data_IF_010183276512
#
_entry.id   IF_010183276512
#
_cell.length_a   1.000
_cell.length_b   1.000
_cell.length_c   1.000
_cell.angle_alpha   90.00
_cell.angle_beta   90.00
_cell.angle_gamma   90.00
#
_symmetry.space_group_name_H-M   'P 1'
#
loop_
_entity.id
_entity.type
_entity.pdbx_description
1 polymer ?
#
# COMPACT_ATOMS: atom_id res chain seq x y z
N UNK A 1 -11.78 -14.10 -13.45
CA UNK A 1 -11.45 -12.80 -13.20
C UNK A 1 -9.94 -12.29 -13.53
N UNK A 2 -9.66 -11.30 -13.56
CA UNK A 2 -8.03 -10.58 -14.69
C UNK A 2 -7.84 -11.18 -12.64
N UNK A 3 -6.04 -11.94 -13.39
CA UNK A 3 -5.23 -12.07 -11.83
C UNK A 3 -4.21 -11.25 -11.52
N UNK A 4 -4.44 -11.55 -10.34
CA UNK A 4 -3.59 -10.62 -9.08
C UNK A 4 -2.39 -11.53 -9.46
N UNK A 5 -1.19 -10.19 -9.11
CA UNK A 5 0.08 -10.20 -8.99
C UNK A 5 0.64 -9.85 -8.04
N UNK A 6 1.40 -11.22 -7.33
CA UNK A 6 1.50 -10.51 -6.02
C UNK A 6 3.54 -10.64 -6.35
N UNK A 7 3.78 -9.97 -5.44
CA UNK A 7 5.62 -9.53 -5.29
C UNK A 7 6.53 -10.31 -4.49
N UNK A 8 7.38 -10.95 -5.73
CA UNK A 8 8.23 -12.31 -5.17
C UNK A 8 8.74 -12.18 -3.55
N UNK A 9 9.02 -10.53 -2.98
CA UNK A 9 9.64 -10.17 -2.16
C UNK A 9 8.42 -9.92 -0.58
N UNK A 10 7.59 -9.98 -0.96
CA UNK A 10 6.45 -9.94 -0.26
C UNK A 10 6.13 -11.47 0.65
N UNK A 11 6.77 -11.37 2.21
CA UNK A 11 6.35 -12.60 2.79
C UNK A 11 5.34 -12.75 3.56
N UNK A 12 4.16 -11.95 3.55
CA UNK A 12 3.03 -12.10 4.50
C UNK A 12 1.99 -11.98 3.59
N UNK A 13 2.08 -12.23 2.34
CA UNK A 13 1.13 -12.23 1.45
C UNK A 13 -0.62 -12.30 1.41
N UNK A 14 -1.08 -11.70 1.26
CA UNK A 14 -2.59 -11.83 0.82
C UNK A 14 -2.76 -12.93 0.05
N UNK A 15 -3.80 -14.07 0.50
CA UNK A 15 -4.94 -15.47 -0.29
C UNK A 15 -5.84 -14.66 -1.59
N UNK A 16 -5.11 -14.75 -2.79
CA UNK A 16 -6.69 -14.22 -3.43
C UNK A 16 -6.84 -15.73 -4.12
N UNK A 17 -7.83 -15.85 -4.81
CA UNK A 17 -8.62 -17.27 -5.61
C UNK A 17 -7.56 -17.22 -7.09
N UNK A 18 -7.12 -16.49 -7.65
CA UNK A 18 -6.35 -16.32 -8.56
C UNK A 18 -5.14 -15.12 -8.72
N UNK A 19 -3.95 -15.71 -8.35
CA UNK A 19 -2.91 -15.17 -8.44
C UNK A 19 -1.71 -15.52 -8.55
N UNK A 20 -0.70 -15.25 -9.07
CA UNK A 20 0.91 -15.39 -9.22
C UNK A 20 1.90 -14.71 -8.67
N UNK A 21 2.71 -14.79 -8.06
CA UNK A 21 4.20 -14.64 -7.74
C UNK A 21 5.11 -14.05 -8.90
N UNK A 22 5.51 -12.81 -9.14
CA UNK A 22 6.39 -12.12 -10.29
C UNK A 22 7.01 -11.59 -9.38
N UNK A 23 8.16 -10.70 -10.13
CA UNK A 23 9.18 -9.27 -9.46
C UNK A 23 7.66 -8.19 -9.91
N UNK A 24 7.54 -7.59 -9.10
CA UNK A 24 7.07 -6.19 -9.30
C UNK A 24 8.32 -5.35 -9.33
N UNK A 25 8.49 -4.20 -10.37
CA UNK A 25 8.95 -2.91 -10.04
C UNK A 25 8.77 -2.06 -8.92
N UNK A 26 7.58 -1.63 -8.63
CA UNK A 26 6.87 -1.18 -7.65
C UNK A 26 6.00 -1.61 -7.19
N UNK A 27 5.18 -1.50 -5.74
CA UNK A 27 4.33 -2.04 -5.08
C UNK A 27 4.59 -3.69 -4.38
N UNK A 28 3.44 -3.91 -3.72
CA UNK A 28 3.40 -5.49 -3.21
C UNK A 28 2.56 -6.07 -4.07
N UNK A 29 2.18 -5.58 -4.52
CA UNK A 29 0.51 -6.45 -5.21
C UNK A 29 0.01 -5.54 -6.74
N UNK A 30 0.09 -6.08 -7.71
CA UNK A 30 -0.83 -5.55 -8.93
C UNK A 30 -1.74 -6.25 -9.75
N UNK A 31 -2.32 -6.03 -10.71
CA UNK A 31 -3.19 -6.86 -12.02
C UNK A 31 -2.47 -7.39 -13.32
N UNK A 32 -2.52 -8.25 -13.48
CA UNK A 32 -1.71 -8.98 -14.79
C UNK A 32 -1.70 -8.13 -15.67
N UNK A 33 -0.98 -7.58 -16.51
CA UNK A 33 -1.22 -6.73 -17.81
C UNK A 33 -1.30 -5.09 -17.71
N UNK A 34 -1.46 -4.89 -16.24
CA UNK A 34 -1.24 -3.41 -15.72
C UNK A 34 -0.18 -3.11 -15.01
N UNK A 35 0.85 -4.26 -14.60
CA UNK A 35 1.80 -4.07 -13.80
C UNK A 35 2.59 -3.05 -13.36
N UNK A 36 2.74 -2.01 -14.37
CA UNK A 36 3.67 -0.68 -14.39
C UNK A 36 2.62 0.71 -14.48
N UNK A 37 1.38 -0.01 -14.13
CA UNK A 37 0.69 1.29 -14.40
C UNK A 37 -0.62 1.36 -13.12
N UNK A 38 -0.35 -0.17 -12.20
CA UNK A 38 -1.50 0.13 -11.31
C UNK A 38 -0.31 -0.63 -9.94
N UNK A 39 -0.57 -0.11 -8.75
CA UNK A 39 0.15 -1.08 -7.82
C UNK A 39 -0.39 -0.17 -6.25
N UNK A 40 -0.48 -1.31 -5.39
CA UNK A 40 -0.74 -1.43 -3.96
C UNK A 40 0.57 -1.93 -3.04
N UNK A 41 1.11 -0.67 -2.58
CA UNK A 41 2.12 -1.04 -1.29
C UNK A 41 1.21 -1.60 -0.39
N UNK A 42 1.49 -2.20 0.37
CA UNK A 42 0.94 -2.95 1.65
C UNK A 42 1.78 -2.43 2.98
N UNK A 43 1.34 -1.86 3.91
CA UNK A 43 1.97 -2.34 5.19
C UNK A 43 1.27 -2.37 6.41
N UNK A 44 1.50 -2.84 7.08
CA UNK A 44 1.29 -3.58 8.77
C UNK A 44 1.24 -1.39 9.85
N UNK A 45 0.96 -1.71 10.33
CA UNK A 45 0.69 -0.57 11.64
C UNK A 45 2.46 -0.06 11.98
N UNK A 46 2.92 -1.21 11.99
CA UNK A 46 4.04 -0.99 12.49
C UNK A 46 5.31 -1.02 11.83
N UNK A 47 5.20 -1.36 10.83
CA UNK A 47 5.66 -0.92 9.34
C UNK A 47 5.70 0.46 8.93
N UNK A 48 4.47 0.70 8.80
CA UNK A 48 4.11 1.83 8.14
C UNK A 48 4.85 2.89 9.43
N UNK A 49 4.58 3.22 10.73
CA UNK A 49 5.58 3.85 11.55
C UNK A 49 6.79 3.77 11.43
N UNK A 50 7.37 2.72 11.67
CA UNK A 50 8.64 2.59 11.11
C UNK A 50 9.69 3.37 10.20
N UNK A 51 8.11 3.23 9.08
CA UNK A 51 9.16 3.88 7.26
C UNK A 51 8.96 4.97 7.99
N UNK A 52 7.77 5.78 8.40
CA UNK A 52 7.39 7.31 7.81
C UNK A 52 8.38 7.82 8.88
N UNK A 53 9.30 7.32 10.24
CA UNK A 53 9.61 8.32 11.09
C UNK A 53 11.11 7.88 10.80
N UNK A 54 11.90 6.71 10.89
CA UNK A 54 12.98 6.56 10.32
C UNK A 54 13.76 6.48 9.22
N UNK A 55 12.72 5.36 8.25
CA UNK A 55 12.77 5.17 6.87
C UNK A 55 12.72 5.88 6.00
N UNK A 56 12.46 7.24 5.96
CA UNK A 56 12.13 8.93 5.48
C UNK A 56 12.89 9.22 3.82
N UNK A 57 13.75 8.53 4.20
CA UNK A 57 14.64 8.50 2.12
C UNK A 57 14.19 7.63 1.53
N UNK A 58 14.52 6.14 1.95
CA UNK A 58 14.61 5.11 1.36
C UNK A 58 12.95 5.25 1.09
N UNK A 59 11.71 5.12 1.86
CA UNK A 59 10.71 5.29 1.49
C UNK A 59 10.15 6.50 0.26
N UNK A 60 10.85 7.60 0.43
CA UNK A 60 10.32 8.38 -0.71
C UNK A 60 11.00 7.91 -2.26
N UNK A 61 12.44 7.15 -2.46
CA UNK A 61 12.56 6.79 -3.71
C UNK A 61 11.92 5.03 -3.84
N UNK A 62 11.00 4.28 -3.03
CA UNK A 62 9.94 3.72 -3.11
C UNK A 62 8.66 4.36 -3.52
N UNK A 63 8.24 5.07 -2.87
CA UNK A 63 6.86 6.27 -3.90
C UNK A 63 7.17 7.45 -4.99
N UNK A 64 8.87 7.39 -5.23
CA UNK A 64 8.64 8.01 -6.25
C UNK A 64 8.63 7.29 -7.82
N UNK A 65 9.20 6.15 -7.42
CA UNK A 65 8.48 4.72 -8.09
C UNK A 65 6.92 5.11 -8.84
N UNK A 66 6.10 5.29 -7.86
CA UNK A 66 4.52 4.99 -8.02
C UNK A 66 4.08 5.96 -8.52
N UNK A 67 4.94 7.52 -8.24
CA UNK A 67 4.35 8.38 -8.80
C UNK A 67 3.92 8.39 -10.35
N UNK A 68 4.41 7.62 -11.04
CA UNK A 68 4.53 7.45 -12.38
C UNK A 68 3.47 6.52 -12.79
N UNK A 69 2.98 5.48 -11.89
CA UNK A 69 1.59 4.94 -11.90
C UNK A 69 0.69 5.46 -11.98
N UNK A 70 -0.14 4.96 -13.19
CA UNK A 70 -1.39 5.65 -13.35
C UNK A 70 -2.86 5.47 -11.99
N UNK A 71 -2.58 4.43 -11.26
CA UNK A 71 -2.84 4.31 -10.16
C UNK A 71 -2.33 3.50 -8.93
N UNK A 72 -2.00 4.23 -7.93
CA UNK A 72 -0.81 3.21 -6.77
C UNK A 72 -1.47 4.12 -5.35
N UNK A 73 -1.34 3.37 -4.45
CA UNK A 73 -2.06 3.39 -3.31
C UNK A 73 -1.07 2.80 -2.13
N UNK A 74 -0.85 3.22 -0.92
CA UNK A 74 -0.35 2.48 0.14
C UNK A 74 -1.45 2.04 0.89
N UNK A 75 -1.61 1.08 1.19
CA UNK A 75 -2.72 0.05 2.42
C UNK A 75 -1.96 0.30 3.63
N UNK A 76 -2.48 0.39 4.83
CA UNK A 76 -2.56 -0.01 5.82
C UNK A 76 -3.06 -0.32 6.98
N UNK A 77 -2.78 -1.60 7.20
CA UNK A 77 -3.70 -2.42 7.80
C UNK A 77 -3.87 -2.68 9.39
N UNK A 78 -3.99 -1.14 9.57
CA UNK A 78 -5.06 -0.10 11.01
C UNK A 78 -5.93 0.90 10.44
N UNK A 79 -6.62 1.32 11.40
CA UNK A 79 -7.49 2.19 11.40
C UNK A 79 -6.57 3.40 12.07
N UNK A 80 -7.18 5.16 11.29
CA UNK A 80 -6.96 5.29 12.07
C UNK A 80 -6.85 6.37 13.43
N UNK A 81 -8.04 5.53 14.30
CA UNK A 81 -8.23 5.38 15.44
C UNK A 81 -6.72 4.58 16.16
N UNK A 82 -6.76 3.52 15.65
CA UNK A 82 -5.11 2.93 16.06
C UNK A 82 -4.19 3.60 16.40
N UNK A 83 -3.91 4.50 15.05
CA UNK A 83 -3.18 5.62 15.32
C UNK A 83 -3.36 6.73 16.42
N UNK A 84 -4.29 7.51 16.70
CA UNK A 84 -4.56 8.19 17.19
C UNK A 84 -4.72 7.36 19.14
N UNK A 85 -5.38 6.45 18.69
CA UNK A 85 -4.36 5.66 20.52
C UNK A 85 -3.32 5.29 20.76
N UNK A 86 -2.47 5.58 19.56
CA UNK A 86 -0.98 4.88 19.33
C UNK A 86 -0.81 3.52 20.02
N UNK A 87 -1.44 2.54 19.04
CA UNK A 87 -1.45 0.90 19.29
C UNK A 87 -0.80 0.42 18.22
N UNK A 88 0.63 0.99 18.43
CA UNK A 88 1.81 0.69 17.34
C UNK A 88 3.47 0.57 18.21
N UNK A 89 4.55 0.30 17.94
CA UNK A 89 5.61 0.30 18.33
C UNK A 89 5.77 1.28 18.23
N UNK A 90 6.85 1.93 19.24
CA UNK A 90 7.99 2.89 19.16
C UNK A 90 6.78 4.25 19.96
N UNK A 91 8.07 5.65 19.84
CA UNK A 91 7.62 6.68 20.79
C UNK A 91 7.56 7.78 19.66
N UNK A 92 7.25 7.26 18.51
CA UNK A 92 6.03 8.74 17.83
C UNK A 92 5.47 9.05 17.85
N UNK A 93 5.31 10.26 18.08
CA UNK A 93 3.54 10.73 18.14
C UNK A 93 2.90 10.65 17.44
N UNK A 94 1.39 10.57 17.69
CA UNK A 94 0.36 10.27 16.41
C UNK A 94 0.05 11.02 15.88
N UNK A 95 0.34 12.87 16.07
CA UNK A 95 0.03 13.55 15.23
C UNK A 95 1.23 13.66 13.62
N UNK A 96 2.53 13.26 14.37
CA UNK A 96 3.94 13.16 13.58
C UNK A 96 3.44 11.97 12.95
N UNK A 97 2.69 10.47 12.94
CA UNK A 97 2.22 9.51 11.83
C UNK A 97 1.16 9.93 11.00
N UNK A 98 0.19 10.39 11.55
CA UNK A 98 -0.57 11.45 10.53
C UNK A 98 0.24 12.06 9.69
N UNK A 99 0.97 13.74 10.05
CA UNK A 99 1.56 14.31 9.24
C UNK A 99 2.11 13.76 8.16
N UNK A 100 2.92 12.76 8.33
CA UNK A 100 3.57 12.14 7.74
C UNK A 100 2.33 11.52 6.32
N UNK A 101 1.46 10.24 6.74
CA UNK A 101 0.32 10.22 6.16
C UNK A 101 -0.17 11.56 4.84
N UNK A 102 0.01 12.72 5.88
CA UNK A 102 -0.70 13.55 4.85
C UNK A 102 0.03 14.11 3.84
N UNK A 103 1.63 14.28 4.37
CA UNK A 103 2.97 14.37 3.06
C UNK A 103 2.38 13.75 2.02
N UNK A 104 2.62 11.85 2.23
CA UNK A 104 2.27 11.09 1.44
C UNK A 104 0.98 11.78 0.12
N UNK A 105 -0.03 11.74 0.73
CA UNK A 105 -0.98 12.00 -0.33
C UNK A 105 -0.95 13.40 -0.98
N UNK A 106 -0.45 14.25 -0.01
CA UNK A 106 -0.59 15.75 -0.89
C UNK A 106 1.10 15.83 -1.66
N UNK A 107 1.96 15.69 -1.52
CA UNK A 107 3.35 16.01 -2.00
C UNK A 107 3.30 14.97 -2.97
N UNK A 108 3.50 13.52 -2.56
CA UNK A 108 3.35 12.58 -3.87
C UNK A 108 2.24 12.14 -4.71
N UNK A 109 1.11 12.41 -4.49
CA UNK A 109 -0.56 12.35 -4.77
C UNK A 109 -0.89 10.77 -4.66
N UNK A 110 -0.08 10.24 -3.83
CA UNK A 110 -0.53 8.58 -3.27
C UNK A 110 -0.87 8.69 -2.02
N UNK A 111 -2.40 8.30 -2.28
CA UNK A 111 -3.83 7.92 -1.49
C UNK A 111 -2.77 6.80 -0.26
N UNK A 112 -3.07 7.44 1.18
CA UNK A 112 -2.93 6.12 2.28
C UNK A 112 -4.29 5.59 3.17
N UNK A 113 -4.77 4.24 2.45
CA UNK A 113 -6.08 3.86 3.18
C UNK A 113 -5.83 2.90 4.61
N UNK A 114 -6.10 3.73 5.39
CA UNK A 114 -6.27 2.69 6.74
C UNK A 114 -7.12 1.74 6.61
N UNK A 115 -7.08 0.85 6.67
CA UNK A 115 -7.93 -0.36 6.36
C UNK A 115 -8.04 -0.77 7.57
N UNK A 116 -8.45 -0.56 8.87
CA UNK A 116 -9.00 -1.28 9.76
C UNK A 116 -8.05 -2.26 10.11
N UNK A 117 -8.18 -3.56 9.58
CA UNK A 117 -7.29 -4.86 10.25
C UNK A 117 -7.01 -5.57 8.60
N UNK A 118 -6.26 -6.41 9.05
CA UNK A 118 -5.43 -7.36 7.88
C UNK A 118 -6.59 -8.13 6.64
N UNK A 119 -7.72 -8.29 6.94
CA UNK A 119 -9.08 -9.16 6.36
C UNK A 119 -9.53 -7.67 5.33
N UNK A 120 -9.74 -7.04 5.76
CA UNK A 120 -10.34 -5.59 5.31
C UNK A 120 -9.61 -4.80 4.43
N UNK A 121 -8.19 -5.42 4.81
CA UNK A 121 -7.72 -4.42 4.20
C UNK A 121 -7.07 -5.54 2.82
N UNK A 122 -6.72 -6.89 2.84
CA UNK A 122 -7.23 -7.42 1.87
C UNK A 122 -7.68 -7.49 0.90
N UNK A 123 -8.99 -7.11 1.20
CA UNK A 123 -10.64 -6.94 0.76
C UNK A 123 -10.66 -5.92 -0.37
N UNK A 124 -10.00 -5.05 0.29
CA UNK A 124 -9.86 -3.56 -0.45
C UNK A 124 -8.86 -3.93 -1.36
N UNK A 125 -7.68 -4.26 -1.41
CA UNK A 125 -6.29 -4.73 -2.15
C UNK A 125 -7.04 -4.91 -3.24
N UNK A 126 -7.65 -6.01 -3.07
CA UNK A 126 -8.32 -6.76 -4.28
C UNK A 126 -9.28 -6.09 -4.85
N UNK A 127 -10.59 -5.30 -3.99
CA UNK A 127 -11.34 -4.72 -5.13
C UNK A 127 -10.62 -3.57 -5.89
N UNK A 128 -9.72 -2.74 -5.17
CA UNK A 128 -8.54 -1.89 -5.46
C UNK A 128 -8.26 -2.11 -7.03
N UNK A 129 -7.29 -3.57 -7.27
CA UNK A 129 -7.07 -4.05 -8.17
C UNK A 129 -8.04 -4.08 -9.36
N UNK A 130 -9.08 -4.45 -8.96
CA UNK A 130 -10.39 -5.37 -10.23
C UNK A 130 -11.11 -4.13 -10.50
N UNK A 131 -10.88 -3.12 -9.74
CA UNK A 131 -11.72 -1.83 -10.47
C UNK A 131 -10.81 -1.52 -11.29
N UNK A 132 -9.43 -1.16 -11.04
CA UNK A 132 -8.56 -0.55 -11.98
C UNK A 132 -8.25 -1.30 -12.69
N UNK A 133 -8.04 -2.67 -13.27
CA UNK A 133 -8.50 -3.45 -14.46
C UNK A 133 -9.26 -3.35 -15.45
N UNK A 134 -10.94 -3.05 -14.91
CA UNK A 134 -11.91 -3.18 -15.11
C UNK A 134 -12.39 -1.84 -16.22
N UNK A 135 -11.58 -0.53 -15.75
CA UNK A 135 -11.41 0.84 -16.17
C UNK A 135 -10.42 0.63 -17.58
N UNK A 136 -9.34 0.12 -17.17
CA UNK A 136 -8.30 0.48 -18.15
C UNK A 136 -7.25 -0.94 -18.67
N UNK A 137 -7.93 -1.91 -18.80
CA UNK A 137 -7.88 -2.78 -19.40
C UNK A 137 -8.20 -2.93 -21.04
N UNK A 138 -8.80 -1.65 -21.44
CA UNK A 138 -9.62 -1.50 -22.98
C UNK A 138 -8.49 -0.91 -24.26
#
# INVERSE_FOLDING_TARGET
MPRIVIDTREKDEYVFADSVCKKLDAGDYSIEGLENQVAVERKSLDDFVSTVIHGRARFRNELQKLTGYRAACVVVEAGIIDVLLHRYRGDAHPNAVLGSALSIILDFRIPVFFCSNRQAACQFVQAYLLAAHARWHS
#
